data_IF_971087433746
#
_entry.id   IF_971087433746
#
_cell.length_a   1.000
_cell.length_b   1.000
_cell.length_c   1.000
_cell.angle_alpha   90.00
_cell.angle_beta   90.00
_cell.angle_gamma   90.00
#
_symmetry.space_group_name_H-M   'P 1'
#
loop_
_entity.id
_entity.type
_entity.pdbx_description
1 polymer ?
#
# COMPACT_ATOMS: atom_id res chain seq x y z
N UNK A 1 -18.54 15.49 6.28
CA UNK A 1 -17.21 14.64 5.91
C UNK A 1 -15.92 15.63 6.01
N UNK A 2 -14.92 14.50 6.56
CA UNK A 2 -13.74 15.04 7.04
C UNK A 2 -12.97 14.65 6.33
N UNK A 3 -12.48 15.36 4.78
CA UNK A 3 -11.69 14.73 4.19
C UNK A 3 -10.09 14.80 4.10
N UNK A 4 -9.77 15.32 5.61
CA UNK A 4 -8.51 16.12 6.30
C UNK A 4 -8.59 14.33 6.57
N UNK A 5 -9.04 13.65 7.26
CA UNK A 5 -9.04 12.73 7.86
C UNK A 5 -9.06 11.43 6.78
N UNK A 6 -9.70 11.53 6.01
CA UNK A 6 -9.78 10.21 4.63
C UNK A 6 -8.33 10.12 3.90
N UNK A 7 -7.23 11.41 3.72
CA UNK A 7 -6.10 11.56 3.19
C UNK A 7 -5.25 11.55 4.07
N UNK A 8 -5.52 11.83 5.46
CA UNK A 8 -4.59 10.46 6.59
C UNK A 8 -4.59 9.53 6.84
N UNK A 9 -5.73 8.50 6.74
CA UNK A 9 -5.83 7.25 6.75
C UNK A 9 -5.67 6.50 5.70
N UNK A 10 -5.40 7.34 4.15
CA UNK A 10 -4.74 6.52 3.49
C UNK A 10 -3.30 6.76 2.82
N UNK A 11 -2.82 7.95 3.55
CA UNK A 11 -1.49 8.09 3.30
C UNK A 11 -0.36 6.99 4.91
N UNK A 12 -1.28 7.11 5.95
CA UNK A 12 -0.97 5.92 6.73
C UNK A 12 -1.21 4.06 6.30
N UNK A 13 -2.11 4.12 5.47
CA UNK A 13 -2.13 2.61 4.69
C UNK A 13 -1.38 2.49 3.56
N UNK A 14 -1.37 3.52 3.07
CA UNK A 14 -0.47 3.91 1.97
C UNK A 14 1.23 3.31 2.29
N UNK A 15 1.62 3.83 3.24
CA UNK A 15 2.82 3.86 3.96
C UNK A 15 3.31 1.73 4.50
N UNK A 16 1.79 1.40 5.28
CA UNK A 16 2.12 0.14 5.36
C UNK A 16 2.33 -0.98 4.85
N UNK A 17 1.38 -0.39 3.14
CA UNK A 17 1.18 -0.82 2.21
C UNK A 17 2.37 -1.41 1.41
N UNK A 18 3.25 -0.16 1.09
CA UNK A 18 4.42 -0.01 0.96
C UNK A 18 5.11 -0.85 1.70
N UNK A 19 5.25 -1.13 2.25
CA UNK A 19 6.06 -2.12 3.47
C UNK A 19 6.22 -3.25 2.91
N UNK A 20 4.47 -3.57 3.22
CA UNK A 20 3.79 -5.23 2.57
C UNK A 20 4.10 -5.14 1.18
N UNK A 21 4.12 -4.16 0.26
CA UNK A 21 4.87 -4.61 -1.26
C UNK A 21 6.17 -4.73 -1.29
N UNK A 22 6.99 -4.30 -0.38
CA UNK A 22 8.70 -4.96 -0.46
C UNK A 22 8.76 -5.80 0.16
N UNK A 23 8.37 -6.25 1.35
CA UNK A 23 7.94 -7.36 1.89
C UNK A 23 8.13 -8.62 0.61
N UNK A 24 6.69 -8.64 0.11
CA UNK A 24 6.35 -9.36 -0.82
C UNK A 24 7.15 -9.55 -1.99
N UNK A 25 8.16 -8.71 -2.51
CA UNK A 25 9.11 -8.79 -3.38
C UNK A 25 10.28 -9.34 -2.68
N UNK A 26 10.97 -8.85 -1.31
CA UNK A 26 11.63 -9.74 -0.86
C UNK A 26 11.37 -11.44 -0.72
N UNK A 27 10.48 -11.81 -0.62
CA UNK A 27 9.66 -13.11 -0.56
C UNK A 27 9.51 -13.65 -1.59
N UNK A 28 9.24 -13.08 -2.46
CA UNK A 28 9.62 -13.49 -4.24
C UNK A 28 10.85 -13.72 -4.90
N UNK A 29 11.65 -13.09 -4.50
CA UNK A 29 13.04 -13.14 -4.66
C UNK A 29 13.41 -14.56 -3.97
N UNK A 30 13.37 -15.52 -4.27
CA UNK A 30 13.66 -17.11 -3.23
C UNK A 30 15.23 -17.30 -3.35
N UNK A 31 15.96 -16.76 -3.88
CA UNK A 31 17.65 -16.64 -3.73
C UNK A 31 18.44 -15.57 -3.23
N UNK A 32 18.51 -15.72 -1.55
CA UNK A 32 18.78 -14.51 -0.65
C UNK A 32 20.40 -13.98 -1.59
N UNK A 33 20.96 -15.07 -2.02
CA UNK A 33 22.67 -14.86 -3.04
C UNK A 33 22.94 -15.17 -4.31
N UNK A 34 21.68 -14.86 -4.89
CA UNK A 34 22.41 -15.06 -6.39
C UNK A 34 21.09 -14.21 -6.99
N UNK A 35 20.93 -13.05 -8.05
CA UNK A 35 20.13 -12.38 -8.46
C UNK A 35 19.86 -13.66 -10.16
N UNK A 36 19.21 -14.58 -9.96
CA UNK A 36 18.71 -15.68 -11.22
C UNK A 36 18.87 -14.70 -12.35
N UNK A 37 18.49 -13.55 -12.40
CA UNK A 37 18.93 -12.69 -13.64
C UNK A 37 19.29 -11.51 -13.28
N UNK A 38 20.75 -11.00 -13.92
CA UNK A 38 21.11 -10.15 -13.79
C UNK A 38 20.82 -9.31 -14.64
N UNK A 39 19.42 -9.19 -15.22
CA UNK A 39 19.37 -7.47 -15.85
C UNK A 39 18.65 -6.63 -14.97
N UNK A 40 18.96 -5.78 -15.92
CA UNK A 40 18.51 -4.25 -15.41
C UNK A 40 17.33 -4.10 -15.09
N UNK A 41 16.09 -5.03 -15.62
CA UNK A 41 14.67 -5.26 -15.68
C UNK A 41 14.48 -5.54 -13.92
N UNK A 42 15.14 -6.43 -13.17
CA UNK A 42 15.00 -6.39 -11.66
C UNK A 42 15.72 -5.87 -11.05
N UNK A 43 16.21 -4.28 -11.03
CA UNK A 43 16.94 -3.90 -10.39
C UNK A 43 15.30 -2.89 -9.84
N UNK A 44 14.93 -2.54 -10.41
CA UNK A 44 13.46 -1.78 -10.15
C UNK A 44 12.24 -2.38 -9.73
N UNK A 45 12.42 -3.59 -9.26
CA UNK A 45 11.14 -4.50 -9.23
C UNK A 45 10.95 -4.35 -7.53
N UNK A 46 11.90 -4.16 -6.83
CA UNK A 46 11.64 -3.79 -5.56
C UNK A 46 10.84 -2.41 -5.51
N UNK A 47 11.23 -1.55 -6.12
CA UNK A 47 10.32 0.06 -6.11
C UNK A 47 9.07 -0.20 -6.48
N UNK A 48 8.89 -0.83 -7.89
CA UNK A 48 7.94 -0.70 -8.47
C UNK A 48 6.54 -2.10 -7.15
N UNK A 49 7.19 -3.28 -6.58
CA UNK A 49 6.08 -3.56 -5.57
C UNK A 49 6.32 -3.11 -4.78
N UNK A 50 6.87 -2.03 -4.27
CA UNK A 50 6.75 -0.70 -2.81
C UNK A 50 5.29 -0.21 -3.44
N UNK A 51 5.77 0.42 -4.85
CA UNK A 51 4.71 1.97 -5.35
C UNK A 51 3.10 0.86 -5.79
N UNK A 52 3.33 -0.33 -6.15
CA UNK A 52 1.96 -1.14 -6.00
C UNK A 52 1.60 -1.53 -4.57
N UNK A 53 2.29 -1.96 -3.14
CA UNK A 53 1.42 -2.18 -2.05
C UNK A 53 1.22 -0.72 -1.65
N UNK A 54 2.18 0.27 -1.99
CA UNK A 54 1.74 2.07 -1.73
C UNK A 54 0.18 2.48 -2.16
N UNK A 55 0.08 2.12 -3.57
CA UNK A 55 -1.27 2.63 -4.45
C UNK A 55 -1.98 1.86 -3.94
N UNK A 56 -2.41 0.54 -3.21
CA UNK A 56 -3.48 -0.59 -2.71
C UNK A 56 -3.95 0.05 -1.37
N UNK A 57 -2.57 0.38 -0.31
CA UNK A 57 -2.76 0.68 0.89
C UNK A 57 -3.31 2.09 1.13
N UNK A 58 -2.84 2.87 0.36
CA UNK A 58 -3.62 4.65 -0.26
C UNK A 58 -5.38 4.07 -0.52
N UNK A 59 -6.01 3.73 -1.44
CA UNK A 59 -7.07 2.83 -2.33
C UNK A 59 -8.02 2.56 -0.27
N UNK A 60 -7.67 1.20 0.24
CA UNK A 60 -8.11 0.63 0.80
C UNK A 60 -8.17 1.92 1.97
N UNK A 61 -7.28 2.38 2.82
CA UNK A 61 -7.20 3.10 3.62
C UNK A 61 -8.56 4.33 3.50
N UNK A 62 -8.24 5.22 2.50
CA UNK A 62 -9.40 5.96 1.76
C UNK A 62 -11.03 5.52 2.00
N UNK A 63 -10.66 4.16 1.21
CA UNK A 63 -11.88 3.35 1.41
C UNK A 63 -12.86 3.31 2.86
N UNK A 64 -12.03 2.29 3.50
CA UNK A 64 -12.48 2.12 5.08
C UNK A 64 -12.72 3.79 5.54
N UNK A 65 -12.26 4.72 5.75
CA UNK A 65 -12.57 5.81 6.30
C UNK A 65 -13.41 6.40 5.87
N UNK A 66 -14.08 6.46 4.96
CA UNK A 66 -15.30 6.93 3.56
C UNK A 66 -16.35 5.84 4.01
N UNK A 67 -16.23 4.93 4.34
CA UNK A 67 -17.31 4.19 4.59
C UNK A 67 -17.78 4.44 6.39
N UNK A 68 -16.53 4.54 6.96
CA UNK A 68 -16.99 4.74 8.79
C UNK A 68 -17.56 6.09 8.59
N UNK A 69 -17.13 7.67 7.34
CA UNK A 69 -18.26 8.37 7.64
C UNK A 69 -19.26 8.57 7.22
N UNK A 70 -19.91 7.57 6.46
CA UNK A 70 -20.26 7.33 6.18
C UNK A 70 -21.59 6.85 7.06
N UNK A 71 -21.00 5.56 7.65
CA UNK A 71 -22.26 5.04 8.75
C UNK A 71 -22.34 5.97 10.00
N UNK A 72 -21.24 6.97 10.09
CA UNK A 72 -21.00 7.93 11.50
C UNK A 72 -22.12 9.07 11.12
N UNK A 73 -22.52 9.68 9.69
CA UNK A 73 -23.63 10.45 9.56
C UNK A 73 -25.07 9.59 9.48
N UNK A 74 -25.19 8.34 9.31
CA UNK A 74 -26.08 7.53 9.28
C UNK A 74 -26.47 7.26 11.07
N UNK A 75 -25.80 7.04 11.54
CA UNK A 75 -26.11 6.97 12.52
C UNK A 75 -26.55 7.55 13.94
N UNK A 76 -26.17 9.09 12.87
CA UNK A 76 -26.49 10.35 13.67
C UNK A 76 -27.87 10.73 12.85
N UNK A 77 -28.78 10.90 11.97
CA UNK A 77 -29.82 10.80 11.88
C UNK A 77 -30.66 9.76 12.37
#
# INVERSE_FOLDING_TARGET
MNIKLIIFSGLITAGIGSVIGLAAAQIGQSNFNELKFEGQYYKDLHNRYALIGASVGLVVGMAQECVREMKSQREEE
#
